data_IF_884701476576
#
_entry.id   IF_884701476576
#
_cell.length_a   1.000
_cell.length_b   1.000
_cell.length_c   1.000
_cell.angle_alpha   90.00
_cell.angle_beta   90.00
_cell.angle_gamma   90.00
#
_symmetry.space_group_name_H-M   'P 1'
#
loop_
_entity.id
_entity.type
_entity.pdbx_description
1 polymer ?
#
# COMPACT_ATOMS: atom_id res chain seq x y z
N UNK A 1 -30.98 14.96 8.44
CA UNK A 1 -31.37 13.42 8.22
C UNK A 1 -32.18 14.09 6.87
N UNK A 2 -31.64 13.57 5.73
CA UNK A 2 -33.25 13.66 4.39
C UNK A 2 -34.26 13.06 4.99
N UNK A 3 -35.64 13.45 4.12
CA UNK A 3 -36.64 12.49 4.07
C UNK A 3 -36.08 11.09 3.89
N UNK A 4 -37.01 10.18 4.09
CA UNK A 4 -37.42 8.59 3.61
C UNK A 4 -37.24 8.91 2.09
N UNK A 5 -37.79 9.54 1.05
CA UNK A 5 -38.37 9.69 -0.18
C UNK A 5 -37.47 10.27 -1.13
N UNK A 6 -36.83 11.50 -0.46
CA UNK A 6 -35.33 12.07 -0.63
C UNK A 6 -34.17 11.20 -1.10
N UNK A 7 -33.79 10.37 -0.01
CA UNK A 7 -32.54 9.26 -0.15
C UNK A 7 -33.14 7.66 -1.11
N UNK A 8 -34.52 7.25 -1.13
CA UNK A 8 -34.26 6.54 -1.89
C UNK A 8 -34.33 7.13 -3.45
N UNK A 9 -34.31 8.21 -3.69
CA UNK A 9 -34.60 9.18 -5.22
C UNK A 9 -33.25 8.87 -5.22
N UNK A 10 -31.98 9.55 -4.23
CA UNK A 10 -30.54 9.38 -4.36
C UNK A 10 -30.44 7.92 -4.36
N UNK A 11 -30.83 6.79 -3.89
CA UNK A 11 -29.91 5.81 -4.20
C UNK A 11 -30.70 5.15 -5.35
N UNK A 12 -31.68 5.84 -6.01
CA UNK A 12 -32.02 5.14 -7.71
C UNK A 12 -31.38 5.49 -8.63
N UNK A 13 -30.79 6.92 -8.00
CA UNK A 13 -30.09 7.56 -9.21
C UNK A 13 -28.58 7.58 -9.39
N UNK A 14 -28.04 6.25 -8.41
CA UNK A 14 -26.71 5.81 -8.75
C UNK A 14 -26.62 4.78 -10.11
N UNK A 15 -25.42 4.24 -10.08
CA UNK A 15 -25.05 3.63 -11.07
C UNK A 15 -26.16 2.31 -11.14
N UNK A 16 -26.13 1.73 -12.50
CA UNK A 16 -26.54 0.66 -12.92
C UNK A 16 -25.44 -0.36 -12.61
N UNK A 17 -25.99 -1.98 -11.58
CA UNK A 17 -25.19 -2.94 -11.98
C UNK A 17 -25.55 -4.00 -12.23
N UNK A 18 -25.32 -4.64 -12.77
CA UNK A 18 -25.32 -6.25 -13.52
C UNK A 18 -25.58 -7.08 -12.57
N UNK A 19 -26.50 -7.98 -12.18
CA UNK A 19 -26.96 -8.63 -11.28
C UNK A 19 -27.33 -10.29 -12.30
N UNK A 20 -26.76 -11.06 -12.10
CA UNK A 20 -26.78 -12.35 -12.37
C UNK A 20 -27.28 -13.32 -11.66
N UNK A 21 -28.63 -13.90 -12.54
CA UNK A 21 -29.23 -15.12 -11.03
C UNK A 21 -29.56 -16.23 -11.79
N UNK A 22 -28.75 -17.02 -11.14
CA UNK A 22 -29.08 -18.41 -12.09
C UNK A 22 -27.86 -19.24 -12.40
N UNK A 23 -28.23 -20.02 -12.81
CA UNK A 23 -26.63 -21.37 -13.20
C UNK A 23 -26.05 -20.80 -14.75
N UNK A 24 -25.24 -21.14 -15.01
CA UNK A 24 -24.29 -20.57 -16.50
C UNK A 24 -25.07 -21.61 -17.60
N UNK A 25 -25.49 -20.79 -18.38
CA UNK A 25 -26.16 -21.42 -19.54
C UNK A 25 -28.04 -21.35 -19.44
N UNK A 26 -28.19 -20.81 -17.98
CA UNK A 26 -29.48 -19.88 -17.54
C UNK A 26 -30.19 -18.96 -16.80
N UNK A 27 -28.86 -18.25 -16.92
CA UNK A 27 -28.54 -16.90 -15.77
C UNK A 27 -29.69 -15.80 -16.43
N UNK A 28 -30.51 -15.32 -16.01
CA UNK A 28 -30.83 -14.35 -16.13
C UNK A 28 -30.38 -12.47 -15.60
N UNK A 29 -30.06 -11.65 -16.28
CA UNK A 29 -29.74 -10.58 -15.81
C UNK A 29 -30.48 -9.74 -15.27
N UNK A 30 -30.08 -8.38 -14.39
CA UNK A 30 -30.99 -7.36 -13.85
C UNK A 30 -29.85 -6.36 -13.59
N UNK A 31 -30.41 -5.30 -14.18
CA UNK A 31 -29.82 -4.18 -13.91
C UNK A 31 -30.52 -3.38 -12.90
N UNK A 32 -29.64 -3.05 -11.76
CA UNK A 32 -30.07 -2.16 -10.29
C UNK A 32 -29.31 -1.12 -10.08
N UNK A 33 -29.89 -0.13 -9.68
CA UNK A 33 -29.25 0.87 -9.06
C UNK A 33 -28.31 0.64 -7.86
N UNK A 34 -26.84 0.81 -7.82
CA UNK A 34 -26.32 0.18 -6.91
C UNK A 34 -26.17 0.73 -5.40
N UNK A 35 -26.88 2.03 -5.35
CA UNK A 35 -27.35 2.65 -4.21
C UNK A 35 -28.60 2.15 -2.89
N UNK A 36 -29.77 1.39 -4.15
CA UNK A 36 -30.39 0.32 -3.95
C UNK A 36 -30.19 -1.16 -3.12
N UNK A 37 -29.31 -1.53 -3.83
CA UNK A 37 -28.56 -2.76 -3.41
C UNK A 37 -27.59 -2.68 -2.39
N UNK A 38 -26.54 -2.29 -2.02
CA UNK A 38 -26.02 -1.43 -0.70
C UNK A 38 -27.43 -1.20 0.01
N UNK A 39 -27.86 -0.70 0.04
CA UNK A 39 -29.06 -0.80 1.61
C UNK A 39 -30.06 -1.54 1.51
N UNK A 40 -29.60 -2.54 1.01
CA UNK A 40 -30.58 -3.98 0.72
C UNK A 40 -30.24 -4.97 1.88
N UNK A 41 -28.86 -5.14 1.62
CA UNK A 41 -28.00 -5.86 2.29
C UNK A 41 -26.60 -5.88 3.04
N UNK A 42 -26.00 -5.95 3.66
CA UNK A 42 -24.47 -6.34 4.20
C UNK A 42 -23.85 -6.27 3.40
N UNK A 43 -24.44 -7.38 2.58
CA UNK A 43 -23.67 -8.53 1.59
C UNK A 43 -23.63 -7.82 0.63
N UNK A 44 -24.54 -7.04 0.13
CA UNK A 44 -24.39 -6.10 -1.43
C UNK A 44 -23.62 -4.92 -0.88
N UNK A 45 -23.58 -4.30 -0.09
CA UNK A 45 -22.88 -3.58 0.54
C UNK A 45 -21.25 -3.77 0.74
N UNK A 46 -20.73 -4.69 1.18
CA UNK A 46 -19.42 -4.85 0.71
C UNK A 46 -19.26 -5.72 -0.40
N UNK A 47 -19.73 -6.53 -1.38
CA UNK A 47 -19.90 -6.38 -2.43
C UNK A 47 -19.73 -5.50 -3.75
N UNK A 48 -20.53 -4.56 -3.50
CA UNK A 48 -20.09 -3.56 -4.30
C UNK A 48 -19.44 -2.01 -3.92
N UNK A 49 -18.45 -2.32 -2.75
CA UNK A 49 -17.13 -1.67 -2.60
C UNK A 49 -16.36 -1.78 -2.98
N UNK A 50 -15.49 -0.11 -3.82
CA UNK A 50 -14.19 -0.57 -4.60
C UNK A 50 -13.27 -1.58 -4.56
N UNK A 51 -13.54 -1.79 -2.99
CA UNK A 51 -12.60 -3.03 -2.44
C UNK A 51 -13.12 -4.38 -3.53
N UNK A 52 -13.97 -4.58 -3.57
CA UNK A 52 -14.37 -6.04 -4.30
C UNK A 52 -13.66 -6.23 -5.70
N UNK A 53 -14.00 -5.13 -6.08
CA UNK A 53 -12.78 -4.88 -7.46
C UNK A 53 -11.28 -5.34 -7.58
N UNK A 54 -10.73 -4.64 -6.17
CA UNK A 54 -9.07 -4.68 -5.88
C UNK A 54 -9.20 -6.08 -5.75
N UNK A 55 -9.99 -6.82 -4.80
CA UNK A 55 -10.02 -8.93 -4.23
C UNK A 55 -10.51 -9.51 -5.94
N UNK A 56 -10.89 -9.11 -6.87
CA UNK A 56 -11.57 -9.75 -8.03
C UNK A 56 -10.25 -9.62 -8.86
N UNK A 57 -9.52 -8.65 -9.00
CA UNK A 57 -8.17 -8.31 -9.30
C UNK A 57 -7.36 -9.13 -9.28
N UNK A 58 -6.56 -9.24 -7.74
CA UNK A 58 -5.73 -9.64 -6.90
C UNK A 58 -5.95 -11.52 -7.48
N UNK A 59 -7.57 -11.77 -7.38
CA UNK A 59 -7.48 -13.11 -7.26
C UNK A 59 -6.81 -13.38 -8.92
N UNK A 60 -6.93 -12.81 -10.02
CA UNK A 60 -6.89 -13.00 -11.41
C UNK A 60 -5.20 -12.93 -11.41
N UNK A 61 -4.78 -11.83 -10.51
CA UNK A 61 -3.04 -11.42 -10.89
C UNK A 61 -2.18 -11.66 -9.90
N UNK A 62 -2.78 -12.22 -8.61
CA UNK A 62 -1.88 -12.54 -7.72
C UNK A 62 -1.33 -10.80 -6.99
N UNK A 63 -1.66 -9.86 -7.39
CA UNK A 63 -1.33 -8.16 -7.16
C UNK A 63 -2.18 -7.25 -7.14
N UNK A 64 -2.21 -6.53 -6.62
CA UNK A 64 -2.88 -5.81 -6.53
C UNK A 64 -2.40 -4.05 -7.87
N UNK A 65 -2.96 -3.19 -8.37
CA UNK A 65 -2.88 -2.08 -9.04
C UNK A 65 -3.90 -0.99 -9.15
N UNK A 66 -2.74 0.28 -9.37
CA UNK A 66 -3.25 1.48 -9.19
C UNK A 66 -3.05 2.38 -10.16
N UNK A 67 -3.66 3.09 -10.51
CA UNK A 67 -3.61 3.96 -12.00
C UNK A 67 -2.31 4.97 -11.40
N UNK A 68 -1.15 5.13 -12.30
CA UNK A 68 -0.26 6.11 -12.27
C UNK A 68 -0.78 7.56 -12.91
N UNK A 69 -0.72 8.40 -11.57
CA UNK A 69 -0.88 10.07 -11.81
C UNK A 69 0.12 10.46 -12.85
N UNK A 70 0.11 10.38 -13.56
CA UNK A 70 1.53 11.13 -14.78
C UNK A 70 1.76 12.73 -14.33
N UNK A 71 0.91 13.32 -13.33
CA UNK A 71 1.50 14.46 -12.20
C UNK A 71 1.87 14.41 -11.09
N UNK A 72 1.67 13.47 -10.49
CA UNK A 72 2.20 13.02 -8.99
C UNK A 72 0.77 13.12 -8.71
N UNK A 73 1.11 12.71 -7.51
CA UNK A 73 -0.49 11.97 -6.44
C UNK A 73 -0.47 13.55 -5.81
N UNK A 74 -1.87 14.39 -5.69
CA UNK A 74 -1.98 14.80 -4.88
C UNK A 74 -2.10 14.75 -3.48
N UNK A 75 -2.14 14.93 -2.57
CA UNK A 75 -2.40 15.28 -0.95
C UNK A 75 -3.87 14.61 -0.98
N UNK A 76 -4.88 14.55 -1.78
CA UNK A 76 -6.33 14.66 -1.30
C UNK A 76 -6.45 12.83 -1.96
N UNK A 77 -6.20 12.73 -3.17
CA UNK A 77 -5.87 11.41 -3.78
C UNK A 77 -4.87 10.30 -2.85
N UNK A 78 -3.58 10.81 -2.47
CA UNK A 78 -3.19 9.98 -1.72
C UNK A 78 -3.91 9.37 0.14
N UNK A 79 -4.37 10.18 0.39
CA UNK A 79 -5.02 10.32 1.47
C UNK A 79 -6.65 9.46 1.31
N UNK A 80 -7.32 9.39 -0.03
CA UNK A 80 -8.35 8.80 -0.62
C UNK A 80 -7.24 7.19 -1.02
N UNK A 81 -6.17 7.18 -1.38
CA UNK A 81 -5.49 5.61 -1.82
C UNK A 81 -5.40 5.00 -0.47
N UNK A 82 -4.62 6.00 0.80
CA UNK A 82 -4.03 5.29 2.07
C UNK A 82 -5.75 4.92 2.72
N UNK A 83 -6.87 5.46 2.79
CA UNK A 83 -7.97 4.81 3.13
C UNK A 83 -8.62 3.76 2.62
N UNK A 84 -8.59 3.60 1.28
CA UNK A 84 -8.90 2.54 0.38
C UNK A 84 -8.22 1.29 1.00
N UNK A 85 -6.54 1.71 1.15
CA UNK A 85 -5.73 0.29 1.38
C UNK A 85 -6.18 -0.01 2.79
N UNK A 86 -6.42 0.46 3.90
CA UNK A 86 -7.40 0.20 4.80
C UNK A 86 -8.52 -0.60 4.78
N UNK A 87 -9.01 -0.33 3.84
CA UNK A 87 -10.71 -0.58 3.59
C UNK A 87 -9.96 -2.47 2.82
N UNK A 88 -9.30 -2.52 1.90
CA UNK A 88 -8.85 -3.40 1.42
C UNK A 88 -7.75 -4.38 2.29
N UNK A 89 -7.08 -3.89 3.29
CA UNK A 89 -6.44 -4.63 4.14
C UNK A 89 -7.75 -5.55 5.17
N UNK A 90 -8.38 -4.65 5.35
CA UNK A 90 -9.64 -4.83 6.95
C UNK A 90 -10.51 -6.06 5.76
N UNK A 91 -10.79 -5.87 5.18
CA UNK A 91 -11.31 -7.53 3.76
C UNK A 91 -10.82 -7.97 4.20
N UNK A 92 -9.20 -8.17 3.12
CA UNK A 92 -7.94 -9.19 3.28
C UNK A 92 -8.08 -9.88 4.88
N UNK A 93 -7.82 -9.42 6.04
CA UNK A 93 -7.86 -9.76 7.32
C UNK A 93 -9.22 -10.75 7.81
N UNK A 94 -10.28 -10.17 7.30
CA UNK A 94 -11.50 -10.33 7.40
C UNK A 94 -11.88 -11.86 6.82
N UNK A 95 -11.21 -12.09 5.55
CA UNK A 95 -11.43 -13.26 4.51
C UNK A 95 -10.01 -13.92 4.65
N UNK A 96 -9.00 -14.08 5.37
CA UNK A 96 -8.23 -14.66 5.87
C UNK A 96 -7.31 -14.84 4.33
N UNK A 97 -7.07 -14.07 3.95
CA UNK A 97 -5.97 -13.27 2.73
C UNK A 97 -5.00 -12.78 2.59
N UNK A 98 -3.85 -13.47 3.41
CA UNK A 98 -2.81 -12.80 4.22
C UNK A 98 -1.99 -12.07 2.82
N UNK A 99 -1.72 -12.16 1.65
CA UNK A 99 -1.00 -12.20 0.64
C UNK A 99 -1.73 -10.57 0.26
N UNK A 100 -2.91 -10.30 -0.28
CA UNK A 100 -4.18 -9.25 -0.59
C UNK A 100 -3.54 -8.41 0.61
N UNK A 101 -3.52 -8.78 2.09
CA UNK A 101 -3.35 -7.80 3.45
C UNK A 101 -1.60 -7.60 3.31
N UNK A 102 -1.01 -8.48 2.80
CA UNK A 102 0.75 -7.54 2.43
C UNK A 102 0.57 -6.33 0.86
N UNK A 103 -0.18 -6.95 -0.04
CA UNK A 103 -0.04 -5.88 -0.77
C UNK A 103 -0.72 -4.71 -0.35
N UNK A 104 -1.90 -4.40 0.21
CA UNK A 104 -2.85 -3.45 0.79
C UNK A 104 -1.59 -2.68 1.81
N UNK A 105 -1.02 -3.44 2.52
CA UNK A 105 -0.06 -2.67 3.60
C UNK A 105 0.94 -2.05 3.00
N UNK A 106 2.12 -2.38 2.01
CA UNK A 106 2.68 -1.83 1.31
C UNK A 106 2.64 -0.54 0.35
N UNK A 107 1.03 -0.79 -0.10
CA UNK A 107 0.98 0.44 -0.84
C UNK A 107 -0.05 1.39 0.36
N UNK A 108 -0.05 1.46 1.23
CA UNK A 108 -0.59 2.15 2.12
C UNK A 108 0.94 2.54 2.63
N UNK A 109 2.04 1.74 3.23
CA UNK A 109 2.97 2.50 3.80
C UNK A 109 3.69 3.47 2.37
N UNK A 110 3.80 3.11 1.18
CA UNK A 110 4.44 3.80 0.40
C UNK A 110 3.02 5.00 -0.10
N UNK A 111 1.52 5.04 0.56
CA UNK A 111 0.94 6.50 0.84
C UNK A 111 1.52 6.85 1.91
N UNK A 112 1.48 6.59 2.70
CA UNK A 112 2.51 7.21 4.31
C UNK A 112 3.59 8.19 4.06
N UNK A 113 5.01 7.14 3.47
CA UNK A 113 6.32 7.93 3.42
C UNK A 113 6.75 7.63 2.05
N UNK A 114 5.97 7.92 0.72
CA UNK A 114 6.45 7.96 -0.53
C UNK A 114 7.85 7.77 -0.45
N UNK A 115 8.56 6.32 -1.06
CA UNK A 115 9.75 6.14 -1.31
C UNK A 115 10.45 6.99 -2.43
N UNK A 116 9.36 7.17 -3.45
CA UNK A 116 10.07 7.86 -4.52
C UNK A 116 10.65 9.65 -4.64
N UNK A 117 10.42 9.89 -3.25
CA UNK A 117 10.57 11.55 -3.19
C UNK A 117 12.04 10.95 -2.05
N UNK A 118 12.22 10.72 -1.53
CA UNK A 118 13.33 10.55 -0.48
C UNK A 118 14.78 11.12 -1.30
N UNK A 119 14.39 11.14 -2.89
CA UNK A 119 15.66 11.58 -3.18
C UNK A 119 15.87 12.81 -4.52
N UNK A 120 14.65 13.48 -4.84
CA UNK A 120 14.45 14.20 -5.06
C UNK A 120 13.82 15.74 -4.46
N UNK A 121 14.03 16.69 -4.12
CA UNK A 121 13.80 18.19 -3.61
C UNK A 121 11.88 18.48 -3.85
N UNK A 122 12.00 17.91 -5.37
CA UNK A 122 10.58 17.96 -5.85
C UNK A 122 9.06 17.25 -4.81
N UNK A 123 9.78 16.08 -3.74
CA UNK A 123 8.66 15.86 -2.73
C UNK A 123 7.43 16.20 -2.60
N UNK A 124 5.95 15.77 -2.70
CA UNK A 124 5.11 15.77 -2.46
C UNK A 124 4.78 16.63 -1.38
N UNK A 125 3.83 17.41 -1.00
CA UNK A 125 3.49 17.56 0.38
C UNK A 125 3.26 16.55 1.44
N UNK A 126 4.04 16.68 2.56
CA UNK A 126 3.98 15.45 3.53
C UNK A 126 2.44 15.41 3.92
N UNK A 127 1.86 14.66 4.91
CA UNK A 127 0.62 14.28 5.08
C UNK A 127 0.03 15.40 5.79
N UNK A 128 -0.93 16.42 6.06
CA UNK A 128 -1.32 17.17 6.70
C UNK A 128 -1.94 16.74 8.14
N UNK A 129 -2.16 17.63 8.63
CA UNK A 129 -2.66 17.42 10.46
C UNK A 129 -4.15 16.82 10.04
N UNK A 130 -4.87 17.57 9.10
CA UNK A 130 -6.18 17.43 8.40
C UNK A 130 -6.14 16.01 7.70
N UNK A 131 -5.34 15.76 6.80
CA UNK A 131 -5.43 14.61 6.49
C UNK A 131 -5.23 13.36 7.30
N UNK A 132 -3.64 13.49 8.13
CA UNK A 132 -4.26 12.36 8.92
C UNK A 132 -4.81 12.07 10.02
N UNK A 133 -5.86 13.29 10.19
CA UNK A 133 -6.69 12.77 11.04
C UNK A 133 -8.27 12.25 10.30
N UNK A 134 -8.63 12.57 9.08
CA UNK A 134 -9.63 12.28 8.25
C UNK A 134 -9.61 10.86 7.88
N UNK A 135 -8.08 10.26 7.68
CA UNK A 135 -7.38 8.87 7.62
C UNK A 135 -7.57 8.54 9.04
N UNK A 136 -6.92 8.92 10.05
CA UNK A 136 -7.48 8.19 11.39
C UNK A 136 -8.88 7.94 11.72
N UNK A 137 -9.87 8.99 11.55
CA UNK A 137 -11.52 8.50 11.75
C UNK A 137 -11.91 7.35 10.82
N UNK A 138 -11.34 7.24 9.33
CA UNK A 138 -11.87 6.07 8.69
C UNK A 138 -11.35 4.83 9.42
N UNK A 139 -10.45 4.95 9.85
CA UNK A 139 -9.84 3.64 10.50
C UNK A 139 -10.54 2.66 11.53
N UNK A 140 -10.85 1.50 11.96
CA UNK A 140 -11.42 0.91 12.59
C UNK A 140 -10.49 1.30 14.22
N UNK A 141 -10.49 0.86 15.12
CA UNK A 141 -9.76 1.53 16.64
C UNK A 141 -8.63 0.48 16.46
N UNK A 142 -9.37 -0.86 16.20
CA UNK A 142 -8.07 -1.93 16.37
C UNK A 142 -7.30 -2.02 15.00
N UNK A 143 -7.38 -0.85 14.07
CA UNK A 143 -7.15 -0.89 12.97
C UNK A 143 -4.52 -0.89 13.16
N UNK A 144 -4.24 -1.79 12.79
CA UNK A 144 -2.92 -1.72 12.53
C UNK A 144 -2.02 -1.10 11.68
N UNK A 145 -3.40 -0.46 10.71
CA UNK A 145 -2.99 0.86 9.88
C UNK A 145 -2.91 2.22 11.08
N UNK A 146 -3.45 2.46 12.02
CA UNK A 146 -3.83 3.21 12.83
C UNK A 146 -2.38 3.34 13.82
N UNK A 147 -1.26 2.60 14.07
CA UNK A 147 -0.19 2.31 14.35
C UNK A 147 0.73 2.83 13.49
N UNK A 148 0.45 3.02 12.08
CA UNK A 148 1.42 3.09 10.64
C UNK A 148 1.42 4.95 11.06
N UNK A 149 0.19 5.88 11.33
CA UNK A 149 -0.31 6.51 11.03
C UNK A 149 0.32 7.02 12.51
N UNK A 150 0.13 6.38 13.65
CA UNK A 150 1.23 7.28 14.97
C UNK A 150 2.71 6.85 14.71
N UNK A 151 3.25 5.81 13.87
CA UNK A 151 4.45 5.85 13.38
C UNK A 151 4.91 7.35 12.77
N UNK A 152 4.14 7.78 11.74
CA UNK A 152 4.67 8.52 10.73
C UNK A 152 4.62 9.76 12.11
N UNK A 153 3.46 10.26 12.63
CA UNK A 153 3.74 11.32 13.59
C UNK A 153 4.71 11.46 14.21
N UNK A 154 5.37 9.96 14.60
CA UNK A 154 6.48 10.17 15.69
C UNK A 154 7.49 10.67 14.64
N UNK A 155 7.76 10.11 13.92
CA UNK A 155 9.41 10.07 12.97
C UNK A 155 8.79 11.40 12.70
N UNK A 156 7.58 11.98 11.91
CA UNK A 156 7.77 13.56 11.59
C UNK A 156 8.37 14.02 12.55
N UNK A 157 7.91 14.05 13.96
CA UNK A 157 8.37 14.86 14.74
C UNK A 157 9.59 14.99 16.13
N UNK A 158 10.08 13.61 15.45
CA UNK A 158 11.36 13.20 15.70
C UNK A 158 12.58 14.26 14.53
N UNK A 159 12.20 13.99 13.78
CA UNK A 159 12.66 15.22 12.70
C UNK A 159 12.53 16.25 12.30
N UNK A 160 11.73 17.22 13.70
CA UNK A 160 11.48 18.23 13.50
C UNK A 160 11.02 19.52 12.68
N UNK A 161 10.33 18.34 11.35
CA UNK A 161 9.11 18.71 10.71
C UNK A 161 7.74 19.37 11.52
N UNK A 162 7.57 20.25 10.54
CA UNK A 162 6.33 21.27 11.19
C UNK A 162 4.77 20.21 11.19
N UNK A 163 4.16 19.82 12.48
CA UNK A 163 2.88 19.40 11.90
C UNK A 163 1.66 19.89 13.73
N UNK A 164 1.01 20.12 12.77
CA UNK A 164 0.09 20.78 13.84
C UNK A 164 -0.66 19.34 14.80
N UNK A 165 0.42 19.30 15.77
CA UNK A 165 -0.40 17.81 16.85
C UNK A 165 -1.82 18.33 17.57
N UNK A 166 -1.87 19.62 17.94
CA UNK A 166 -3.18 20.40 18.63
C UNK A 166 -4.17 19.68 18.05
N UNK A 167 -4.18 20.37 16.89
CA UNK A 167 -5.43 19.55 15.83
C UNK A 167 -5.72 18.32 15.47
N UNK A 168 -4.52 17.17 15.23
CA UNK A 168 -4.62 15.64 15.73
C UNK A 168 -5.10 15.42 16.62
N UNK A 169 -4.06 15.79 17.64
CA UNK A 169 -5.12 15.27 19.10
C UNK A 169 -6.25 15.65 19.52
N UNK A 170 -6.62 17.10 19.05
CA UNK A 170 -8.31 17.35 19.16
C UNK A 170 -9.47 16.75 18.20
N UNK A 171 -9.06 16.12 17.56
CA UNK A 171 -9.37 15.70 16.12
C UNK A 171 -9.47 13.88 16.00
N UNK A 172 -8.59 13.30 16.51
CA UNK A 172 -8.33 12.10 16.93
C UNK A 172 -8.36 11.35 18.09
N UNK A 173 -9.33 11.04 18.43
CA UNK A 173 -9.75 10.28 19.63
C UNK A 173 -9.09 8.63 19.97
N UNK A 174 -7.76 8.80 20.85
CA UNK A 174 -7.04 7.56 20.64
C UNK A 174 -5.15 7.42 20.00
N UNK A 175 -5.29 8.50 19.24
CA UNK A 175 -4.13 9.15 18.51
C UNK A 175 -2.98 9.26 19.66
N UNK A 176 -3.23 10.05 20.75
CA UNK A 176 -1.85 10.14 21.80
C UNK A 176 -1.92 9.04 22.45
N UNK A 177 -2.38 8.51 22.72
CA UNK A 177 -1.76 7.13 23.16
C UNK A 177 -1.40 5.88 22.09
N UNK A 178 -1.62 5.98 20.79
CA UNK A 178 -1.03 5.29 20.03
C UNK A 178 0.24 5.91 19.80
N UNK A 179 0.42 6.80 19.59
CA UNK A 179 1.68 7.81 19.67
C UNK A 179 2.82 7.36 20.82
N UNK A 180 2.48 7.63 21.68
CA UNK A 180 3.13 7.09 23.19
C UNK A 180 3.85 5.70 23.10
N UNK A 181 3.05 4.89 22.42
CA UNK A 181 2.77 3.50 21.88
C UNK A 181 3.93 3.28 20.99
N UNK A 182 4.03 4.28 20.09
CA UNK A 182 4.93 4.32 19.26
C UNK A 182 6.36 5.15 19.12
N UNK A 183 6.42 6.12 19.85
CA UNK A 183 7.68 6.54 20.67
C UNK A 183 8.13 5.96 21.42
N UNK A 184 7.58 4.88 22.73
CA UNK A 184 8.22 4.29 23.10
C UNK A 184 8.95 2.97 22.35
N UNK A 185 8.26 2.19 21.01
CA UNK A 185 8.79 1.93 20.03
C UNK A 185 10.06 2.64 19.41
N UNK A 186 10.14 3.36 19.22
CA UNK A 186 10.94 4.25 18.95
C UNK A 186 12.47 4.73 19.23
N UNK A 187 12.39 4.11 20.77
CA UNK A 187 13.50 4.49 21.65
C UNK A 187 14.09 2.75 21.86
N UNK A 188 13.27 1.74 21.65
CA UNK A 188 13.53 0.62 21.82
C UNK A 188 14.02 0.18 20.17
N UNK A 189 13.62 0.52 18.89
CA UNK A 189 14.08 -0.18 17.94
C UNK A 189 15.69 0.36 17.24
N UNK A 190 16.03 -0.94 16.81
CA UNK A 190 17.71 -0.32 15.71
C UNK A 190 17.21 0.47 15.10
N UNK A 191 18.34 1.35 15.22
CA UNK A 191 18.54 2.51 14.00
C UNK A 191 18.45 1.65 12.62
N UNK A 192 17.20 2.98 11.76
CA UNK A 192 16.76 2.27 10.80
C UNK A 192 15.63 1.13 10.69
N UNK A 193 15.37 0.51 11.62
CA UNK A 193 13.88 -0.43 12.18
C UNK A 193 12.73 0.61 12.28
N UNK A 194 12.87 1.65 12.39
CA UNK A 194 11.42 2.84 12.41
C UNK A 194 11.92 3.88 11.48
N UNK A 195 10.51 4.11 10.97
CA UNK A 195 9.30 3.40 11.66
C UNK A 195 8.74 2.30 11.30
N UNK A 196 7.90 1.70 11.96
CA UNK A 196 7.67 -0.33 11.92
C UNK A 196 7.70 -1.02 10.49
N UNK A 197 6.73 0.49 9.89
CA UNK A 197 6.39 -0.05 8.77
C UNK A 197 6.90 0.71 7.34
N UNK A 198 8.26 0.84 7.68
CA UNK A 198 8.97 1.89 6.61
C UNK A 198 9.28 1.10 5.53
N UNK A 199 9.18 -0.01 5.19
CA UNK A 199 10.21 -1.07 3.90
C UNK A 199 9.15 -0.88 3.22
N UNK A 200 9.48 -1.29 1.99
CA UNK A 200 10.32 -2.44 1.10
C UNK A 200 11.78 -0.95 0.98
N UNK A 201 13.17 -1.96 1.58
CA UNK A 201 14.50 -1.04 1.84
C UNK A 201 15.21 -0.68 0.86
N UNK A 202 14.84 -0.47 -0.39
CA UNK A 202 15.69 -0.42 -1.71
C UNK A 202 14.75 -0.12 -3.03
N UNK A 203 15.00 1.16 -3.32
CA UNK A 203 14.45 1.89 -4.37
C UNK A 203 14.24 1.02 -5.94
N UNK A 204 15.58 -0.02 -6.06
CA UNK A 204 15.46 -0.74 -6.95
C UNK A 204 14.24 -2.06 -7.30
N UNK A 205 13.74 -2.17 -5.95
CA UNK A 205 12.34 -2.94 -6.42
C UNK A 205 11.42 -2.24 -6.73
N UNK A 206 11.54 -0.92 -6.43
CA UNK A 206 10.20 0.18 -7.49
C UNK A 206 10.14 0.17 -8.82
N UNK A 207 11.76 -0.12 -9.16
CA UNK A 207 11.49 -0.37 -10.67
C UNK A 207 11.26 -1.49 -11.48
N UNK A 208 10.93 -2.61 -10.61
CA UNK A 208 10.39 -3.92 -10.71
C UNK A 208 9.33 -4.05 -10.81
N UNK A 209 8.28 -2.79 -10.06
CA UNK A 209 6.59 -2.77 -10.37
C UNK A 209 6.61 -2.81 -11.73
N UNK A 210 6.06 -4.14 -12.27
CA UNK A 210 5.69 -4.12 -13.71
C UNK A 210 4.75 -3.10 -13.86
N UNK A 211 4.81 -1.75 -14.43
CA UNK A 211 4.25 -1.04 -15.47
C UNK A 211 3.93 -1.23 -16.50
N UNK A 212 3.24 -1.98 -16.53
CA UNK A 212 2.34 -1.88 -17.59
C UNK A 212 1.82 -0.52 -18.23
N UNK A 213 2.34 0.19 -19.12
CA UNK A 213 2.28 1.62 -19.86
C UNK A 213 0.75 2.33 -18.64
N UNK A 214 1.03 2.84 -17.79
CA UNK A 214 -0.01 3.11 -16.80
C UNK A 214 -0.56 2.96 -15.28
N UNK A 215 0.18 1.62 -14.92
CA UNK A 215 -0.73 0.40 -13.57
C UNK A 215 0.36 0.39 -12.82
N UNK A 216 0.99 0.65 -11.17
CA UNK A 216 1.57 0.60 -10.76
C UNK A 216 1.00 -1.38 -10.03
N UNK A 217 1.51 -1.91 -9.90
CA UNK A 217 1.19 -3.61 -9.58
C UNK A 217 1.86 -3.48 -7.87
N UNK A 218 1.51 -4.00 -6.97
CA UNK A 218 1.74 -4.74 -5.64
C UNK A 218 1.18 -5.82 -5.50
N UNK A 219 2.84 -6.44 -4.92
CA UNK A 219 3.13 -7.77 -5.22
C UNK A 219 3.17 -8.27 -3.80
N UNK A 220 2.50 -9.52 -3.40
CA UNK A 220 2.59 -9.91 -1.71
C UNK A 220 3.90 -10.30 -1.60
N UNK A 221 4.65 -10.71 -2.00
CA UNK A 221 6.06 -10.48 -1.61
C UNK A 221 6.79 -9.66 -1.44
N UNK A 222 6.67 -8.16 -1.25
CA UNK A 222 7.74 -7.57 -1.66
C UNK A 222 8.71 -7.03 -0.31
N UNK A 223 8.30 -8.20 0.71
CA UNK A 223 8.99 -8.24 1.86
C UNK A 223 10.27 -9.15 0.95
N UNK A 224 10.41 -9.38 0.05
CA UNK A 224 11.31 -10.73 -0.62
C UNK A 224 11.69 -9.70 -1.76
N UNK A 225 12.90 -9.16 -1.26
CA UNK A 225 13.08 -8.45 -2.44
C UNK A 225 13.73 -9.35 -3.72
N UNK A 226 13.11 -9.61 -4.55
CA UNK A 226 13.26 -10.09 -5.82
C UNK A 226 13.84 -9.04 -6.65
N UNK A 227 14.93 -9.59 -6.85
CA UNK A 227 16.10 -8.57 -7.60
C UNK A 227 16.65 -10.03 -9.24
N UNK A 228 16.74 -9.60 -10.43
CA UNK A 228 16.99 -9.67 -11.59
C UNK A 228 18.25 -10.23 -11.79
N UNK A 229 18.36 -11.57 -11.81
CA UNK A 229 20.24 -11.92 -11.66
C UNK A 229 20.57 -10.75 -13.16
N UNK A 230 21.48 -10.26 -13.18
CA UNK A 230 22.32 -9.16 -13.96
C UNK A 230 23.04 -9.76 -15.36
N UNK A 231 23.35 -11.05 -15.35
CA UNK A 231 23.52 -12.02 -16.70
C UNK A 231 22.00 -12.65 -17.19
N UNK A 232 21.37 -13.55 -16.40
CA UNK A 232 20.53 -14.26 -17.09
C UNK A 232 19.21 -13.71 -17.15
N UNK A 233 19.13 -12.53 -16.31
CA UNK A 233 17.94 -11.72 -16.17
C UNK A 233 16.59 -12.82 -14.96
N UNK A 234 16.97 -13.84 -14.56
CA UNK A 234 16.23 -14.81 -13.92
C UNK A 234 15.69 -13.99 -12.84
N UNK A 235 14.41 -13.84 -12.56
CA UNK A 235 14.06 -12.65 -10.88
C UNK A 235 14.28 -14.62 -9.87
N UNK A 236 15.03 -13.61 -8.74
CA UNK A 236 14.76 -14.68 -7.60
C UNK A 236 14.93 -13.63 -6.50
N UNK A 237 14.83 -14.06 -5.25
CA UNK A 237 14.86 -13.65 -3.74
C UNK A 237 16.31 -13.19 -3.77
N UNK A 238 16.51 -11.55 -3.16
CA UNK A 238 17.64 -10.91 -3.39
C UNK A 238 19.07 -11.62 -2.10
N UNK A 239 18.54 -12.61 -0.85
CA UNK A 239 19.20 -13.37 -0.29
C UNK A 239 19.76 -14.93 -1.59
N UNK A 240 19.37 -14.80 -2.14
CA UNK A 240 19.57 -16.06 -3.20
C UNK A 240 20.91 -15.36 -4.35
N UNK A 241 20.60 -13.83 -4.74
CA UNK A 241 21.91 -13.54 -4.80
C UNK A 241 23.19 -13.18 -4.63
N UNK A 242 24.04 -13.42 -5.65
CA UNK A 242 25.96 -13.20 -4.71
C UNK A 242 26.29 -11.69 -5.36
N UNK A 243 26.25 -10.84 -4.49
CA UNK A 243 27.09 -9.93 -5.35
C UNK A 243 28.30 -9.59 -5.24
N UNK A 244 28.35 -9.10 -6.28
CA UNK A 244 30.17 -8.89 -6.93
C UNK A 244 30.71 -7.47 -7.45
N UNK A 245 31.44 -7.47 -7.07
CA UNK A 245 31.82 -5.78 -7.90
C UNK A 245 31.83 -5.67 -9.58
N UNK A 246 31.31 -4.78 -10.18
CA UNK A 246 30.77 -5.08 -11.15
C UNK A 246 32.35 -5.03 -12.24
N UNK A 247 33.12 -4.51 -11.99
CA UNK A 247 34.64 -4.16 -12.49
C UNK A 247 35.46 -5.42 -12.45
N UNK A 248 35.51 -5.96 -11.01
CA UNK A 248 36.71 -7.16 -10.75
C UNK A 248 36.15 -8.31 -10.83
N UNK A 249 34.74 -8.84 -10.56
CA UNK A 249 33.92 -9.94 -10.12
C UNK A 249 34.54 -9.93 -8.80
N UNK A 250 35.02 -9.70 -7.96
CA UNK A 250 35.34 -10.14 -6.62
C UNK A 250 33.76 -9.82 -5.91
N UNK A 251 33.65 -10.85 -4.75
CA UNK A 251 32.38 -10.36 -3.37
C UNK A 251 33.02 -9.69 -2.58
N UNK A 252 34.31 -9.49 -2.77
CA UNK A 252 34.92 -8.51 -1.35
C UNK A 252 35.57 -7.28 -1.80
N UNK A 253 35.38 -6.75 -2.81
CA UNK A 253 35.90 -5.70 -2.99
C UNK A 253 36.11 -4.34 -2.39
N UNK A 254 37.31 -3.70 -2.18
CA UNK A 254 37.54 -2.47 -1.18
C UNK A 254 36.54 -1.01 -2.16
N UNK A 255 36.56 -1.76 -3.10
CA UNK A 255 36.17 -0.35 -3.87
C UNK A 255 34.63 -0.37 -4.23
N UNK A 256 33.95 -1.31 -3.37
CA UNK A 256 32.59 -1.91 -3.74
C UNK A 256 31.61 -1.22 -3.36
N UNK A 257 32.01 -0.07 -2.16
CA UNK A 257 31.35 1.11 -1.97
C UNK A 257 31.11 2.14 -3.12
N UNK A 258 31.86 2.49 -4.27
CA UNK A 258 31.89 2.81 -5.33
C UNK A 258 31.79 2.87 -6.85
N UNK A 259 31.46 1.40 -6.50
CA UNK A 259 30.73 0.33 -8.13
C UNK A 259 29.37 0.19 -7.70
N UNK A 260 28.25 -0.08 -8.36
CA UNK A 260 27.47 -0.44 -8.13
C UNK A 260 27.61 -1.90 -8.35
N UNK A 261 26.95 -2.88 -7.63
CA UNK A 261 27.13 -4.26 -7.47
C UNK A 261 26.49 -5.34 -8.49
N UNK A 262 27.24 -6.23 -9.23
CA UNK A 262 26.69 -6.87 -9.95
C UNK A 262 25.99 -8.19 -9.14
N UNK A 263 25.14 -8.42 -9.52
CA UNK A 263 23.85 -9.27 -8.65
C UNK A 263 23.80 -10.54 -9.56
N UNK A 264 24.34 -11.46 -8.73
CA UNK A 264 24.18 -12.70 -9.77
C UNK A 264 23.50 -14.03 -9.25
N UNK A 265 22.53 -14.71 -9.92
CA UNK A 265 21.76 -15.91 -9.41
C UNK A 265 22.80 -16.85 -9.40
N UNK A 266 22.24 -17.92 -8.43
CA UNK A 266 23.36 -18.94 -8.00
C UNK A 266 23.85 -19.91 -9.60
N UNK A 267 22.69 -19.40 -10.70
CA UNK A 267 23.67 -19.92 -11.95
C UNK A 267 24.38 -19.54 -12.57
N UNK A 268 24.57 -18.06 -12.44
CA UNK A 268 25.37 -17.13 -13.15
C UNK A 268 26.63 -16.60 -11.76
N UNK A 269 26.72 -17.31 -11.11
CA UNK A 269 27.71 -17.04 -10.02
C UNK A 269 28.63 -18.08 -9.94
N UNK A 270 28.78 -18.90 -10.84
CA UNK A 270 29.62 -19.75 -10.78
C UNK A 270 31.28 -19.77 -10.88
N UNK A 271 31.22 -19.52 -9.38
CA UNK A 271 32.62 -20.46 -9.20
C UNK A 271 32.59 -21.64 -8.95
N UNK A 272 31.38 -22.42 -9.31
CA UNK A 272 30.92 -24.04 -9.33
C UNK A 272 31.69 -24.93 -9.96
N UNK A 273 32.30 -24.99 -11.05
CA UNK A 273 33.07 -25.79 -11.37
C UNK A 273 34.53 -26.40 -10.77
#
# INVERSE_FOLDING_TARGET
MAPPMERFLEDFATELVTVKVGPEGTSKEYKVPRGILRGASPWFEAALKEDFGIFLYFLFYGSIAYEEANEGINIEIRLQSFVQCSSVWTFADKYLLPDLKNCAMLRACLMLYDARCAFDESAPDKLSAVALASAWQALPEESTLRNMIADYVVDTLENKEPLDIEYCAANCHGLVRAMHASEAQFHKSAKGDFPRYRKPVKSSLLEKIDADDGLWCYHPRWEVLETACAECGYEMESRYLEHRCMECKKTNCKDHDTTTPLALCYWCSDDYL
#
